data_IF_691034155255
#
_entry.id   IF_691034155255
#
_cell.length_a   1.000
_cell.length_b   1.000
_cell.length_c   1.000
_cell.angle_alpha   90.00
_cell.angle_beta   90.00
_cell.angle_gamma   90.00
#
_symmetry.space_group_name_H-M   'P 1'
#
loop_
_entity.id
_entity.type
_entity.pdbx_description
1 polymer ?
#
# COMPACT_ATOMS: atom_id res chain seq x y z
N UNK A 1 -1.96 56.26 -48.83
CA UNK A 1 -0.85 55.63 -48.13
C UNK A 1 -2.19 54.85 -47.83
N UNK A 2 -2.18 53.25 -47.51
CA UNK A 2 -3.23 52.58 -46.68
C UNK A 2 -2.61 52.43 -45.32
N UNK A 3 -3.45 52.54 -44.06
CA UNK A 3 -3.64 52.17 -43.16
C UNK A 3 -4.61 51.23 -42.79
N UNK A 4 -3.94 50.62 -41.60
CA UNK A 4 -4.95 49.33 -40.85
C UNK A 4 -5.33 50.04 -39.40
N UNK A 5 -6.66 50.49 -39.22
CA UNK A 5 -7.75 50.43 -38.04
C UNK A 5 -7.71 48.91 -37.39
N UNK A 6 -7.13 49.17 -36.16
CA UNK A 6 -7.50 48.20 -35.20
C UNK A 6 -7.68 48.60 -34.08
N UNK A 7 -9.13 48.04 -33.63
CA UNK A 7 -9.52 48.42 -32.13
C UNK A 7 -10.22 46.80 -31.69
N UNK A 8 -9.51 46.77 -30.33
CA UNK A 8 -9.60 45.80 -29.51
C UNK A 8 -10.21 46.09 -28.36
N UNK A 9 -10.86 45.28 -27.13
CA UNK A 9 -11.44 45.52 -26.13
C UNK A 9 -11.52 44.26 -25.74
N UNK A 10 -11.18 44.15 -23.89
CA UNK A 10 -11.63 42.78 -23.28
C UNK A 10 -12.85 41.98 -23.46
N UNK A 11 -12.81 40.48 -23.67
CA UNK A 11 -14.55 40.74 -23.69
C UNK A 11 -14.82 40.60 -25.26
N UNK A 12 -14.16 40.69 -26.44
CA UNK A 12 -14.53 41.47 -27.45
C UNK A 12 -13.92 40.93 -28.76
N UNK A 13 -14.50 40.82 -29.74
CA UNK A 13 -13.53 40.27 -30.97
C UNK A 13 -12.80 41.60 -31.12
N UNK A 14 -11.32 41.52 -31.57
CA UNK A 14 -10.65 42.41 -32.33
C UNK A 14 -11.57 42.80 -33.90
N UNK A 15 -11.46 43.93 -33.82
CA UNK A 15 -12.11 44.98 -35.48
C UNK A 15 -10.74 45.32 -36.01
N UNK A 16 -10.79 44.78 -37.23
CA UNK A 16 -9.58 45.49 -37.97
C UNK A 16 -10.13 45.80 -39.61
N UNK A 17 -9.95 47.15 -39.72
CA UNK A 17 -10.31 47.45 -41.27
C UNK A 17 -8.97 48.64 -41.89
N UNK A 18 -9.06 48.12 -43.15
CA UNK A 18 -8.21 49.16 -43.87
C UNK A 18 -8.83 50.02 -44.63
N UNK A 19 -8.13 51.13 -44.78
CA UNK A 19 -8.78 52.69 -44.87
C UNK A 19 -8.06 53.52 -45.77
N UNK A 20 -7.54 54.05 -46.53
CA UNK A 20 -7.10 54.94 -47.78
C UNK A 20 -7.41 56.33 -47.38
N UNK A 21 -6.61 57.66 -46.46
CA UNK A 21 -7.74 58.77 -46.34
C UNK A 21 -7.63 59.86 -47.81
N UNK A 22 -8.95 60.04 -47.81
CA UNK A 22 -8.86 61.44 -48.35
C UNK A 22 -9.02 62.67 -48.09
N UNK A 23 -8.53 63.34 -49.10
CA UNK A 23 -8.30 64.75 -48.27
C UNK A 23 -9.60 65.58 -48.24
N UNK A 24 -10.89 65.11 -48.36
CA UNK A 24 -12.13 65.39 -47.84
C UNK A 24 -13.00 64.47 -47.36
N UNK A 25 -12.52 63.74 -46.47
CA UNK A 25 -13.54 62.34 -45.76
C UNK A 25 -13.25 63.13 -44.08
N UNK A 26 -14.56 63.71 -43.92
CA UNK A 26 -14.66 64.79 -42.78
C UNK A 26 -16.03 63.22 -42.10
N UNK A 27 -16.06 62.54 -42.20
CA UNK A 27 -16.95 61.35 -41.61
C UNK A 27 -16.82 60.42 -40.41
N UNK A 28 -17.78 60.64 -39.43
CA UNK A 28 -17.38 59.89 -37.95
C UNK A 28 -17.45 58.28 -38.50
N UNK A 29 -16.47 57.59 -38.49
CA UNK A 29 -16.10 56.15 -38.38
C UNK A 29 -17.11 55.17 -36.72
N UNK A 30 -18.14 54.70 -36.77
CA UNK A 30 -18.89 54.12 -35.41
C UNK A 30 -18.51 52.85 -36.32
N UNK A 31 -17.94 52.82 -34.81
CA UNK A 31 -17.32 50.82 -34.82
C UNK A 31 -18.12 50.23 -33.86
N UNK A 32 -18.91 48.74 -33.71
CA UNK A 32 -19.14 47.88 -32.97
C UNK A 32 -18.88 46.69 -33.01
N UNK A 33 -17.96 47.10 -31.60
CA UNK A 33 -17.35 45.48 -31.37
C UNK A 33 -18.80 44.60 -31.22
N UNK A 34 -18.02 43.10 -31.83
CA UNK A 34 -18.87 41.75 -31.23
C UNK A 34 -18.35 41.30 -30.25
N UNK A 35 -19.20 41.09 -29.07
CA UNK A 35 -19.74 40.64 -27.37
C UNK A 35 -18.50 38.90 -28.06
N UNK A 36 -17.74 38.62 -27.59
CA UNK A 36 -17.10 37.18 -27.37
C UNK A 36 -16.54 36.76 -26.02
N UNK A 37 -17.19 36.81 -25.20
CA UNK A 37 -16.54 35.82 -23.79
C UNK A 37 -16.12 34.54 -23.92
N UNK A 38 -14.81 34.49 -23.41
CA UNK A 38 -14.24 32.95 -23.47
C UNK A 38 -14.40 32.56 -22.11
N UNK A 39 -15.18 31.36 -22.26
CA UNK A 39 -15.81 30.75 -20.84
C UNK A 39 -14.77 29.78 -20.36
N UNK A 40 -14.21 29.57 -19.25
CA UNK A 40 -12.92 28.98 -18.66
C UNK A 40 -13.72 27.30 -19.00
N UNK A 41 -13.06 26.60 -19.33
CA UNK A 41 -13.88 25.02 -18.90
C UNK A 41 -13.87 24.69 -17.57
N UNK A 42 -15.19 23.67 -16.95
CA UNK A 42 -15.30 23.36 -15.65
C UNK A 42 -14.38 22.86 -15.26
N UNK A 43 -13.88 22.81 -13.87
CA UNK A 43 -12.86 21.78 -13.38
C UNK A 43 -13.72 21.08 -12.61
N UNK A 44 -13.80 19.42 -13.56
CA UNK A 44 -14.59 18.19 -12.62
C UNK A 44 -13.26 18.30 -11.27
N UNK A 45 -13.89 18.47 -10.25
CA UNK A 45 -13.06 17.56 -8.93
C UNK A 45 -13.68 16.53 -8.43
N UNK A 46 -12.90 15.22 -9.35
CA UNK A 46 -13.39 13.90 -8.93
C UNK A 46 -13.09 13.94 -7.42
N UNK A 47 -13.79 13.63 -5.92
CA UNK A 47 -13.15 13.27 -5.12
C UNK A 47 -13.70 11.67 -4.94
N UNK A 48 -12.76 11.32 -5.08
CA UNK A 48 -12.79 9.85 -4.35
C UNK A 48 -12.95 9.71 -2.83
N UNK A 49 -13.36 8.76 -2.44
CA UNK A 49 -13.70 8.35 -1.49
C UNK A 49 -12.95 7.69 -0.65
N UNK A 50 -12.63 8.18 0.64
CA UNK A 50 -11.13 7.81 1.28
C UNK A 50 -11.34 6.43 1.56
N UNK A 51 -12.37 5.73 2.04
CA UNK A 51 -13.33 4.65 2.68
C UNK A 51 -14.31 4.10 2.16
N UNK A 52 -14.31 2.76 1.64
CA UNK A 52 -15.35 2.39 1.00
C UNK A 52 -15.79 0.88 1.58
N UNK A 53 -17.03 0.40 1.82
CA UNK A 53 -17.04 -0.92 1.85
C UNK A 53 -17.81 -1.56 1.08
N UNK A 54 -17.03 -2.87 0.49
CA UNK A 54 -17.68 -3.36 -0.37
C UNK A 54 -18.01 -4.78 0.14
N UNK A 55 -19.52 -5.41 0.28
CA UNK A 55 -19.51 -6.25 1.11
C UNK A 55 -19.02 -6.29 2.37
N UNK A 56 -18.26 -7.75 2.65
CA UNK A 56 -17.58 -7.87 4.27
C UNK A 56 -15.90 -7.07 4.04
N UNK A 57 -15.72 -6.79 3.32
CA UNK A 57 -14.23 -6.19 2.82
C UNK A 57 -14.75 -4.23 3.57
N UNK A 58 -13.62 -4.00 4.15
CA UNK A 58 -13.98 -2.61 4.38
C UNK A 58 -11.89 -1.93 3.93
N UNK A 59 -12.26 -0.92 2.59
CA UNK A 59 -11.09 -0.65 1.60
C UNK A 59 -11.05 0.62 1.93
N UNK A 60 -9.51 1.02 2.27
CA UNK A 60 -8.74 2.52 2.73
C UNK A 60 -7.85 2.70 1.05
N UNK A 61 -8.59 4.18 1.07
CA UNK A 61 -7.12 4.60 0.45
C UNK A 61 -6.22 4.97 0.57
N UNK A 62 -4.45 4.44 0.63
CA UNK A 62 -3.87 5.02 1.83
C UNK A 62 -3.18 6.42 1.01
N UNK A 63 -3.17 6.70 0.06
CA UNK A 63 -3.30 8.26 -0.18
C UNK A 63 -4.16 9.57 0.69
N UNK A 64 -5.28 8.95 0.81
CA UNK A 64 -6.13 10.15 1.52
C UNK A 64 -5.74 10.21 2.96
N UNK A 65 -4.78 9.34 3.50
CA UNK A 65 -4.34 9.39 4.60
C UNK A 65 -3.03 9.64 5.43
N UNK A 66 -2.17 9.08 4.00
CA UNK A 66 -0.82 9.86 4.16
C UNK A 66 -0.31 11.35 3.63
N UNK A 67 0.67 11.38 4.32
CA UNK A 67 0.92 13.13 3.61
C UNK A 67 2.22 12.52 3.14
N UNK A 68 2.94 11.66 2.88
CA UNK A 68 4.48 11.75 2.06
C UNK A 68 5.26 11.25 2.51
N UNK A 69 5.23 11.37 4.35
CA UNK A 69 6.37 11.57 5.28
C UNK A 69 6.59 9.53 5.61
N UNK A 70 5.43 8.80 5.29
CA UNK A 70 5.99 7.69 5.50
C UNK A 70 6.58 6.55 5.15
N UNK A 71 7.44 5.69 5.35
CA UNK A 71 8.51 5.00 5.10
C UNK A 71 7.76 3.91 4.83
N UNK A 72 7.44 3.22 5.80
CA UNK A 72 7.17 1.72 5.68
C UNK A 72 5.56 1.32 5.61
N UNK A 73 5.09 0.53 5.61
CA UNK A 73 3.13 0.26 5.77
C UNK A 73 2.98 0.32 7.19
N UNK A 74 3.58 0.13 8.04
CA UNK A 74 3.13 0.47 9.33
C UNK A 74 2.90 1.82 9.90
N UNK A 75 4.15 2.71 9.22
CA UNK A 75 3.54 4.33 9.36
C UNK A 75 2.22 4.59 8.58
N UNK A 76 1.78 4.09 7.19
CA UNK A 76 0.80 4.11 6.78
C UNK A 76 -0.73 3.57 7.65
N UNK A 77 -0.35 2.34 8.13
CA UNK A 77 -1.32 1.81 9.05
C UNK A 77 -1.80 2.49 10.04
N UNK A 78 -0.78 3.26 10.92
CA UNK A 78 -0.81 3.52 11.87
C UNK A 78 -1.80 5.26 12.05
N UNK A 79 -1.85 5.55 10.71
CA UNK A 79 -2.89 6.69 10.08
C UNK A 79 -4.47 6.37 9.87
N UNK A 80 -4.46 4.89 9.54
CA UNK A 80 -6.03 4.47 9.24
C UNK A 80 -6.89 4.50 10.43
N UNK A 81 -8.08 5.23 10.54
CA UNK A 81 -9.34 4.96 11.38
C UNK A 81 -9.10 3.96 12.40
N UNK A 82 -9.46 3.55 13.07
CA UNK A 82 -9.77 2.06 13.60
C UNK A 82 -8.39 1.16 13.50
N UNK A 83 -7.65 1.23 13.30
CA UNK A 83 -5.91 0.24 13.10
C UNK A 83 -5.67 0.62 14.24
N UNK A 84 -4.45 -0.26 14.83
CA UNK A 84 -3.44 0.29 15.51
C UNK A 84 -2.14 -0.92 15.22
N UNK A 85 -1.38 -0.63 15.66
CA UNK A 85 -0.12 -1.28 15.56
C UNK A 85 1.13 -1.14 16.58
N UNK A 86 1.25 -2.34 16.97
CA UNK A 86 2.23 -2.63 18.23
C UNK A 86 4.03 -2.31 17.59
N UNK A 87 4.59 -1.91 19.02
CA UNK A 87 6.11 -1.83 18.47
C UNK A 87 7.22 -2.79 17.74
N UNK A 88 5.82 -4.25 18.13
CA UNK A 88 6.55 -5.32 17.02
C UNK A 88 6.24 -5.52 15.74
N UNK A 89 4.95 -4.55 15.09
CA UNK A 89 4.64 -4.38 13.68
C UNK A 89 3.59 -5.41 13.70
N UNK A 90 3.07 -6.10 15.06
CA UNK A 90 1.46 -6.54 14.77
C UNK A 90 0.23 -5.22 14.89
N UNK A 91 -0.57 -5.88 13.87
CA UNK A 91 -1.78 -4.99 13.65
C UNK A 91 -3.07 -5.42 14.01
N UNK A 92 -3.86 -4.82 14.82
CA UNK A 92 -5.34 -5.05 15.17
C UNK A 92 -5.50 -4.09 14.68
N UNK A 93 -7.22 -4.02 13.94
CA UNK A 93 -8.44 -3.51 13.69
C UNK A 93 -9.09 -4.03 14.50
N UNK A 94 -10.17 -2.47 15.04
CA UNK A 94 -11.15 -2.41 16.44
C UNK A 94 -10.80 -3.25 17.27
N UNK A 95 -9.66 -3.54 17.99
CA UNK A 95 -8.92 -4.65 18.84
C UNK A 95 -9.10 -5.89 18.95
N UNK A 96 -9.60 -6.58 17.56
CA UNK A 96 -9.53 -7.69 16.90
C UNK A 96 -7.85 -7.82 16.21
N UNK A 97 -6.99 -8.82 16.36
CA UNK A 97 -5.85 -9.25 16.06
C UNK A 97 -5.52 -9.36 14.62
N UNK A 98 -5.18 -9.04 13.84
CA UNK A 98 -4.76 -9.67 12.38
C UNK A 98 -4.24 -11.24 12.24
N UNK A 99 -4.53 -11.87 11.45
CA UNK A 99 -3.72 -13.24 11.42
C UNK A 99 -3.42 -12.99 10.15
N UNK A 100 -3.70 -12.67 9.69
CA UNK A 100 -3.00 -13.04 7.65
C UNK A 100 -2.81 -11.55 6.97
N UNK A 101 -1.75 -11.51 6.03
CA UNK A 101 -1.58 -10.45 5.08
C UNK A 101 -1.19 -10.99 4.11
N UNK A 102 -2.13 -10.33 3.07
CA UNK A 102 -1.99 -10.84 2.08
C UNK A 102 -1.43 -9.44 1.28
N UNK A 103 -1.02 -9.53 -0.21
CA UNK A 103 -0.51 -8.66 -0.79
C UNK A 103 -0.90 -8.81 -2.45
N UNK A 104 -1.84 -7.88 -3.19
CA UNK A 104 -2.60 -8.43 -3.91
C UNK A 104 -3.29 -9.41 -4.02
N UNK A 105 -3.80 -9.74 -3.39
CA UNK A 105 -4.29 -10.84 -3.24
C UNK A 105 -3.98 -12.46 -2.71
N UNK A 106 -2.75 -12.20 -2.82
CA UNK A 106 -1.74 -13.47 -2.35
C UNK A 106 -1.42 -12.92 -1.42
N UNK A 107 -0.96 -14.59 -0.35
CA UNK A 107 -0.45 -14.89 0.80
C UNK A 107 0.98 -14.29 1.09
N UNK A 108 1.30 -13.46 1.63
CA UNK A 108 2.77 -12.75 1.55
C UNK A 108 3.03 -13.85 2.65
N UNK A 109 2.81 -13.98 3.57
CA UNK A 109 3.62 -14.96 4.82
C UNK A 109 3.14 -15.82 5.53
N UNK A 110 2.89 -17.39 5.24
CA UNK A 110 2.52 -17.61 6.88
C UNK A 110 2.24 -17.42 8.25
N UNK A 111 1.06 -16.86 8.63
CA UNK A 111 1.39 -15.53 10.54
C UNK A 111 1.18 -14.30 10.11
N UNK A 112 1.96 -13.86 11.41
CA UNK A 112 2.31 -12.31 11.58
C UNK A 112 2.66 -11.73 10.81
N UNK A 113 1.62 -10.11 11.12
CA UNK A 113 1.68 -9.05 10.32
C UNK A 113 3.25 -8.34 9.97
N UNK A 114 4.10 -8.52 11.27
CA UNK A 114 5.32 -8.01 10.83
C UNK A 114 6.00 -7.98 10.02
N UNK A 115 5.80 -8.84 9.04
CA UNK A 115 6.93 -8.90 8.33
C UNK A 115 6.69 -8.07 7.13
N UNK A 116 5.42 -8.13 6.97
CA UNK A 116 5.05 -6.92 5.55
C UNK A 116 4.84 -5.74 6.72
N UNK A 117 4.51 -5.47 7.51
CA UNK A 117 4.46 -4.07 8.27
C UNK A 117 5.46 -3.51 8.02
N UNK A 118 6.76 -4.05 8.99
CA UNK A 118 8.00 -3.47 8.72
C UNK A 118 8.97 -3.41 7.11
N UNK A 119 8.73 -4.16 6.18
CA UNK A 119 9.24 -4.25 5.09
C UNK A 119 8.60 -3.85 3.77
N UNK A 120 7.19 -3.40 3.81
CA UNK A 120 6.63 -3.33 2.52
C UNK A 120 6.50 -1.68 2.48
N UNK A 121 7.21 -0.83 1.40
CA UNK A 121 7.77 0.27 1.79
C UNK A 121 5.97 1.15 1.64
N UNK A 122 5.97 2.03 2.11
CA UNK A 122 4.82 2.73 2.28
C UNK A 122 4.39 3.53 0.63
N UNK A 123 5.21 3.87 -0.15
CA UNK A 123 4.85 4.34 -1.33
C UNK A 123 4.37 3.33 -2.46
N UNK A 124 4.72 1.87 -2.13
CA UNK A 124 3.92 0.64 -3.09
C UNK A 124 2.55 0.39 -2.69
N UNK A 125 2.34 1.03 -1.82
CA UNK A 125 0.59 0.65 -1.31
C UNK A 125 -0.38 1.56 -1.57
N UNK A 126 -1.30 1.07 -2.74
CA UNK A 126 -2.52 1.90 -3.11
C UNK A 126 -3.65 1.98 -1.92
N UNK A 127 -4.18 0.86 -1.81
CA UNK A 127 -5.11 0.20 -0.59
C UNK A 127 -4.71 -0.22 0.13
N UNK A 128 -5.28 -0.74 1.75
CA UNK A 128 -5.73 -1.60 2.15
C UNK A 128 -6.75 -1.87 2.75
N UNK A 129 -6.99 -3.28 2.25
CA UNK A 129 -8.17 -4.07 2.24
C UNK A 129 -8.38 -4.81 3.68
N UNK A 130 -9.24 -4.39 4.73
CA UNK A 130 -9.82 -5.34 5.72
C UNK A 130 -11.06 -6.29 5.48
N UNK A 131 -10.13 -7.48 5.67
CA UNK A 131 -11.45 -8.43 4.91
C UNK A 131 -11.90 -8.88 6.37
N UNK A 132 -13.15 -8.99 6.64
CA UNK A 132 -13.75 -9.79 7.68
C UNK A 132 -13.76 -11.05 6.95
N UNK A 133 -13.99 -12.07 7.97
CA UNK A 133 -14.14 -13.54 7.86
C UNK A 133 -13.55 -14.38 7.05
N UNK A 134 -12.12 -13.79 6.63
CA UNK A 134 -11.23 -14.30 5.52
C UNK A 134 -11.04 -16.05 5.65
N UNK A 135 -11.58 -16.86 5.34
CA UNK A 135 -11.29 -17.98 4.34
C UNK A 135 -10.42 -18.39 3.57
N UNK A 136 -9.65 -19.04 3.65
CA UNK A 136 -8.78 -19.71 2.37
C UNK A 136 -9.04 -21.00 2.25
N UNK A 137 -9.96 -21.54 2.45
CA UNK A 137 -10.74 -22.71 1.71
C UNK A 137 -12.58 -21.97 1.36
N UNK A 138 -12.87 -23.01 0.30
CA UNK A 138 -14.26 -22.36 0.38
C UNK A 138 -15.22 -23.35 1.26
N UNK A 139 -15.74 -22.55 2.25
CA UNK A 139 -16.46 -23.16 3.22
C UNK A 139 -17.11 -24.45 2.64
N UNK A 140 -16.98 -25.27 2.99
CA UNK A 140 -17.73 -26.74 3.41
C UNK A 140 -18.69 -26.23 4.93
N UNK A 141 -19.83 -26.48 4.14
CA UNK A 141 -20.80 -26.06 4.93
C UNK A 141 -20.97 -26.73 6.77
N UNK A 142 -20.48 -26.04 7.14
CA UNK A 142 -20.61 -26.06 9.06
C UNK A 142 -18.88 -26.18 9.49
N UNK A 143 -18.27 -25.89 9.36
CA UNK A 143 -17.15 -25.16 10.48
C UNK A 143 -16.72 -24.08 10.14
N UNK A 144 -17.13 -22.92 10.89
CA UNK A 144 -16.35 -21.69 10.91
C UNK A 144 -15.09 -21.92 12.22
N UNK A 145 -13.61 -22.25 11.24
CA UNK A 145 -12.76 -21.49 11.89
C UNK A 145 -13.35 -20.74 12.15
N UNK A 146 -12.20 -20.34 13.57
CA UNK A 146 -12.19 -18.69 14.20
C UNK A 146 -12.06 -17.77 13.29
N UNK A 147 -12.78 -16.69 13.70
CA UNK A 147 -13.30 -14.92 13.51
C UNK A 147 -11.68 -14.62 12.73
N UNK A 148 -11.45 -15.07 11.63
CA UNK A 148 -10.11 -14.82 10.73
C UNK A 148 -9.67 -13.37 10.22
N UNK A 149 -10.15 -12.56 10.97
CA UNK A 149 -9.31 -11.16 10.15
C UNK A 149 -8.54 -11.37 9.29
N UNK A 150 -8.06 -10.48 8.17
CA UNK A 150 -7.11 -10.80 7.22
C UNK A 150 -6.83 -9.49 6.39
N UNK A 151 -5.58 -9.10 6.40
CA UNK A 151 -5.82 -7.35 5.87
C UNK A 151 -5.00 -7.62 4.50
N UNK A 152 -5.37 -7.33 3.13
CA UNK A 152 -4.93 -7.25 2.11
C UNK A 152 -4.33 -6.28 1.66
N UNK A 153 -3.34 -5.60 0.95
CA UNK A 153 -2.52 -4.75 0.83
C UNK A 153 -2.38 -4.66 -0.49
N UNK A 154 -3.26 -3.83 -1.35
CA UNK A 154 -3.06 -3.50 -2.85
C UNK A 154 -2.19 -3.06 -3.11
N UNK A 155 -1.05 -3.04 -3.77
CA UNK A 155 0.13 -2.66 -4.20
C UNK A 155 -0.31 -1.28 -5.57
N UNK A 156 0.55 -0.70 -5.88
CA UNK A 156 0.10 0.48 -7.08
C UNK A 156 0.62 0.04 -8.43
N UNK A 157 -0.49 0.31 -9.28
CA UNK A 157 -0.23 -0.22 -11.00
C UNK A 157 1.26 -0.37 -10.70
N UNK A 158 2.16 0.58 -10.67
CA UNK A 158 3.35 0.60 -11.01
C UNK A 158 4.73 0.01 -10.08
N UNK A 159 3.56 -0.31 -9.54
CA UNK A 159 4.90 -1.40 -8.37
C UNK A 159 4.51 -2.87 -7.90
N UNK A 160 3.76 -3.02 -9.19
CA UNK A 160 3.36 -4.77 -9.02
C UNK A 160 4.51 -5.40 -9.10
N UNK A 161 5.97 -5.19 -9.63
CA UNK A 161 7.06 -5.76 -9.68
C UNK A 161 7.93 -4.99 -8.78
N UNK A 162 8.19 -5.66 -7.37
CA UNK A 162 8.98 -4.93 -6.27
C UNK A 162 10.20 -5.49 -5.58
N UNK A 163 11.15 -4.88 -5.55
CA UNK A 163 12.01 -5.78 -4.38
C UNK A 163 12.14 -4.78 -3.23
N UNK A 164 12.01 -5.48 -2.48
CA UNK A 164 11.69 -4.73 -0.81
C UNK A 164 12.48 -5.60 0.46
N UNK A 165 12.53 -5.12 1.54
CA UNK A 165 12.94 -5.46 2.30
C UNK A 165 14.36 -4.64 2.96
N UNK A 166 14.96 -4.99 4.04
CA UNK A 166 16.03 -4.24 5.00
C UNK A 166 16.82 -5.19 5.09
N UNK A 167 17.96 -4.36 5.36
CA UNK A 167 19.48 -5.07 5.13
C UNK A 167 20.48 -4.14 6.70
N UNK A 168 20.47 -5.44 7.47
CA UNK A 168 21.45 -4.68 8.71
C UNK A 168 22.53 -5.02 9.04
N UNK A 169 23.69 -4.26 9.26
CA UNK A 169 25.07 -4.55 8.84
C UNK A 169 25.60 -3.58 10.16
N UNK A 170 26.41 -4.68 11.21
CA UNK A 170 26.50 -3.73 12.29
C UNK A 170 28.32 -4.38 12.58
N UNK A 171 28.97 -3.94 13.69
CA UNK A 171 30.11 -4.17 14.40
C UNK A 171 30.60 -3.64 15.43
N UNK A 172 31.12 -4.49 16.21
CA UNK A 172 31.16 -4.07 17.46
C UNK A 172 32.13 -4.01 18.57
N UNK A 173 32.43 -3.61 19.38
CA UNK A 173 34.03 -4.33 20.38
C UNK A 173 33.50 -5.83 20.88
N UNK A 174 34.76 -6.32 21.16
CA UNK A 174 35.05 -7.78 21.31
C UNK A 174 34.30 -8.64 20.20
N UNK A 175 35.36 -8.39 18.92
CA UNK A 175 34.56 -8.93 17.93
C UNK A 175 32.89 -9.11 17.79
N UNK A 176 32.44 -8.26 18.18
CA UNK A 176 30.82 -8.55 17.89
C UNK A 176 30.35 -7.97 16.59
N UNK A 177 29.53 -8.93 15.80
CA UNK A 177 29.25 -8.96 14.42
C UNK A 177 27.30 -8.70 14.54
N UNK A 178 26.73 -8.42 13.92
CA UNK A 178 25.82 -8.62 13.25
C UNK A 178 25.20 -8.15 11.68
N UNK A 179 24.84 -9.34 10.98
CA UNK A 179 24.68 -9.18 9.67
C UNK A 179 23.42 -9.89 9.49
N UNK A 180 22.31 -9.06 9.13
CA UNK A 180 20.81 -9.71 8.57
C UNK A 180 20.02 -8.55 7.33
N UNK A 181 19.56 -10.24 6.62
CA UNK A 181 19.16 -9.54 5.67
C UNK A 181 17.62 -10.06 4.71
N UNK A 182 17.06 -9.27 5.17
CA UNK A 182 14.79 -9.49 4.61
C UNK A 182 14.72 -9.01 3.25
N UNK A 183 14.60 -9.87 2.04
CA UNK A 183 14.81 -9.59 0.62
C UNK A 183 13.38 -10.20 0.26
N UNK A 184 12.26 -9.64 -0.32
CA UNK A 184 11.23 -10.08 -0.63
C UNK A 184 10.91 -9.73 -2.09
N UNK A 185 10.81 -10.41 -3.17
CA UNK A 185 10.34 -10.01 -4.52
C UNK A 185 9.28 -10.30 -4.52
N UNK A 186 8.31 -10.10 -5.25
CA UNK A 186 6.77 -9.94 -5.56
C UNK A 186 6.62 -9.42 -6.82
N UNK A 187 6.03 -10.23 -7.85
CA UNK A 187 5.49 -9.87 -8.95
C UNK A 187 4.31 -11.13 -9.55
N UNK A 188 2.95 -10.54 -10.61
CA UNK A 188 2.25 -11.00 -10.56
C UNK A 188 2.52 -12.93 -10.76
N UNK A 189 3.37 -13.22 -11.39
CA UNK A 189 3.71 -14.42 -11.76
C UNK A 189 4.95 -15.30 -10.07
N UNK A 190 5.65 -14.66 -10.04
CA UNK A 190 6.71 -15.03 -8.68
C UNK A 190 6.74 -14.04 -7.44
N UNK A 191 6.65 -15.26 -6.56
CA UNK A 191 6.96 -14.17 -5.33
C UNK A 191 8.33 -15.25 -4.45
N UNK A 192 9.08 -14.84 -4.34
CA UNK A 192 10.23 -15.01 -4.01
C UNK A 192 10.99 -14.09 -2.43
N UNK A 193 10.94 -14.91 -1.32
CA UNK A 193 11.36 -14.30 -0.14
C UNK A 193 12.90 -15.10 0.38
N UNK A 194 13.81 -14.00 0.46
CA UNK A 194 15.38 -14.64 1.18
C UNK A 194 15.23 -13.55 2.00
N UNK A 195 15.44 -14.64 3.28
CA UNK A 195 16.18 -13.96 5.04
C UNK A 195 17.20 -14.80 5.16
N UNK A 196 18.43 -13.87 5.58
CA UNK A 196 19.46 -14.20 5.70
C UNK A 196 20.11 -14.09 7.26
N UNK A 197 20.57 -14.45 8.18
CA UNK A 197 21.42 -13.62 9.30
C UNK A 197 22.56 -14.26 9.63
N UNK A 198 23.84 -13.60 10.21
CA UNK A 198 24.72 -14.09 10.81
C UNK A 198 25.15 -12.80 11.40
N UNK A 199 25.10 -13.45 13.11
CA UNK A 199 25.13 -12.26 14.10
C UNK A 199 26.04 -13.56 15.47
N UNK A 200 26.75 -12.83 15.98
CA UNK A 200 26.99 -13.21 17.75
C UNK A 200 26.72 -12.54 18.64
N UNK A 201 26.16 -11.55 18.40
CA UNK A 201 25.62 -11.30 19.75
C UNK A 201 24.00 -11.85 20.37
N UNK A 202 23.72 -12.64 19.85
CA UNK A 202 22.63 -13.72 20.29
C UNK A 202 21.07 -12.81 19.65
N UNK A 203 21.17 -12.28 18.90
CA UNK A 203 19.84 -11.24 17.87
C UNK A 203 19.43 -12.64 17.22
N UNK A 204 17.93 -13.07 17.40
CA UNK A 204 17.45 -14.03 16.62
C UNK A 204 16.45 -13.36 15.87
N UNK A 205 16.83 -13.28 13.91
CA UNK A 205 16.19 -13.05 13.15
C UNK A 205 15.15 -13.99 12.77
N UNK A 206 15.08 -15.30 13.33
CA UNK A 206 14.03 -16.11 13.18
C UNK A 206 14.15 -17.42 14.11
N UNK A 207 12.73 -16.93 14.49
CA UNK A 207 12.69 -18.38 15.82
C UNK A 207 12.14 -19.51 14.92
N UNK A 208 12.43 -20.64 15.59
CA UNK A 208 11.89 -22.17 14.90
C UNK A 208 10.28 -21.75 14.70
N UNK A 209 9.62 -21.15 15.39
CA UNK A 209 8.16 -20.58 15.47
C UNK A 209 8.34 -20.29 13.70
N UNK A 210 8.51 -19.55 13.15
CA UNK A 210 9.06 -18.42 12.11
C UNK A 210 9.48 -19.50 11.10
N UNK A 211 10.41 -20.18 11.17
CA UNK A 211 10.62 -21.51 10.03
C UNK A 211 9.33 -22.33 9.99
N UNK A 212 8.76 -22.81 10.67
CA UNK A 212 7.82 -23.67 10.90
C UNK A 212 6.29 -23.02 9.70
N UNK A 213 6.10 -21.25 10.21
CA UNK A 213 5.34 -20.49 9.43
C UNK A 213 5.69 -20.51 8.18
N UNK A 214 7.01 -20.40 7.68
CA UNK A 214 7.96 -20.02 6.54
C UNK A 214 7.18 -20.86 5.67
N UNK A 215 7.65 -22.56 6.26
CA UNK A 215 7.57 -23.30 5.27
C UNK A 215 6.22 -23.69 5.30
N UNK A 216 5.08 -22.92 5.67
CA UNK A 216 3.54 -23.09 5.26
C UNK A 216 2.98 -24.37 6.01
N UNK A 217 3.44 -24.36 7.18
CA UNK A 217 3.29 -25.32 9.11
C UNK A 217 3.96 -26.96 8.06
N UNK A 218 2.96 -27.62 8.26
CA UNK A 218 2.91 -29.46 8.69
C UNK A 218 1.78 -29.55 7.13
N UNK A 219 1.56 -28.25 6.99
CA UNK A 219 -0.24 -28.75 5.83
C UNK A 219 0.41 -28.93 4.31
N UNK A 220 1.55 -29.02 3.48
CA UNK A 220 1.82 -29.56 2.49
C UNK A 220 2.27 -31.22 3.12
N UNK A 221 2.09 -31.62 3.86
CA UNK A 221 2.53 -33.19 4.09
C UNK A 221 1.07 -33.52 4.50
N UNK A 222 -0.05 -32.91 4.91
CA UNK A 222 -1.31 -33.37 5.23
C UNK A 222 -2.00 -33.39 4.04
N UNK A 223 -2.17 -32.56 3.30
CA UNK A 223 -2.45 -32.37 1.72
C UNK A 223 -2.71 -33.70 0.96
N UNK A 224 -1.88 -34.28 1.24
CA UNK A 224 -1.54 -35.84 -0.08
C UNK A 224 -2.12 -37.11 0.15
N UNK A 225 -2.34 -36.83 2.26
CA UNK A 225 -2.47 -38.00 2.84
C UNK A 225 -3.96 -38.22 4.03
N UNK A 226 -4.87 -37.55 3.16
CA UNK A 226 -5.84 -37.21 3.80
C UNK A 226 -6.44 -37.63 5.39
N UNK A 227 -5.13 -37.73 5.81
CA UNK A 227 -5.16 -37.47 7.29
C UNK A 227 -5.20 -35.73 8.13
N UNK A 228 -6.59 -35.58 8.86
CA UNK A 228 -6.16 -34.35 9.77
C UNK A 228 -5.25 -34.56 10.50
N UNK A 229 -4.03 -34.37 10.98
CA UNK A 229 -3.22 -34.07 12.21
C UNK A 229 -3.80 -32.79 12.68
N UNK A 230 -4.86 -32.34 13.43
CA UNK A 230 -4.44 -30.99 14.57
C UNK A 230 -3.80 -31.47 15.95
N UNK A 231 -2.58 -30.14 15.45
CA UNK A 231 -1.81 -30.14 16.49
C UNK A 231 -2.06 -29.19 17.40
N UNK A 232 -2.97 -28.87 18.53
CA UNK A 232 -3.50 -27.96 18.79
C UNK A 232 -2.31 -27.75 20.14
N UNK A 233 -1.74 -26.12 19.85
CA UNK A 233 -0.93 -25.47 20.62
C UNK A 233 -0.29 -26.10 22.05
N UNK A 234 -0.79 -27.24 22.67
CA UNK A 234 -0.88 -27.21 24.00
C UNK A 234 0.83 -28.74 23.87
N UNK A 235 0.87 -29.25 23.01
CA UNK A 235 1.28 -30.63 23.14
C UNK A 235 3.08 -30.86 23.03
N UNK A 236 4.02 -29.42 22.45
CA UNK A 236 5.05 -29.68 21.84
C UNK A 236 6.06 -29.08 22.89
N UNK A 237 5.96 -30.09 24.00
CA UNK A 237 6.89 -29.71 25.09
C UNK A 237 8.42 -30.47 24.03
N UNK A 238 9.08 -29.50 23.39
CA UNK A 238 10.67 -29.67 23.01
C UNK A 238 11.23 -28.59 24.42
N UNK A 239 12.43 -29.43 24.71
CA UNK A 239 13.10 -28.34 25.79
C UNK A 239 13.71 -27.54 25.30
N UNK A 240 13.28 -26.30 25.33
CA UNK A 240 13.79 -25.15 25.32
C UNK A 240 14.90 -24.84 26.70
N UNK A 241 15.86 -24.44 26.66
CA UNK A 241 16.67 -24.57 27.32
C UNK A 241 16.52 -22.64 28.15
N UNK A 242 15.56 -22.97 29.14
CA UNK A 242 14.84 -21.40 29.69
C UNK A 242 16.14 -20.89 30.18
N UNK A 243 16.15 -19.42 30.00
CA UNK A 243 17.42 -18.28 30.24
C UNK A 243 16.90 -18.09 31.56
N UNK A 244 17.29 -18.76 32.59
CA UNK A 244 17.03 -18.49 34.15
C UNK A 244 18.10 -18.92 34.79
N UNK A 245 19.37 -19.18 34.06
CA UNK A 245 20.76 -19.04 34.70
C UNK A 245 22.06 -18.80 33.61
N UNK A 246 21.93 -17.34 33.73
CA UNK A 246 23.23 -16.83 33.74
C UNK A 246 23.70 -15.33 34.72
#
# INVERSE_FOLDING_TARGET
KEYTLKVSFVGYKTFEQNFTPSQEMSENIMIQLAFAPEYLNEVQVVQEMPVMMSGDTLIYKAEAFTDGRERKLEDVIGKLPGMEIDENGEVSVQGEKVNKVLVDGKQFFDGDTKMATKNIPANAVDKIQVLKDYNEVAPMNGMRGEDNLALNIQLKADKKNILFGDLTAGLGPDTRYLSHANLFYYSPKLNLNLIADANNIGDRAFTIQDYFRFNGGLTNFTANSGTDINISNETLGFLMADKENA
#
